data_IF_611441388741
#
_entry.id   IF_611441388741
#
_cell.length_a   1.000
_cell.length_b   1.000
_cell.length_c   1.000
_cell.angle_alpha   90.00
_cell.angle_beta   90.00
_cell.angle_gamma   90.00
#
_symmetry.space_group_name_H-M   'P 1'
#
loop_
_entity.id
_entity.type
_entity.pdbx_description
1 polymer ?
#
# COMPACT_ATOMS: atom_id res chain seq x y z
N UNK A 1 24.21 2.71 -20.03
CA UNK A 1 23.66 1.83 -18.48
C UNK A 1 23.29 2.84 -17.88
N UNK A 2 22.09 3.57 -17.63
CA UNK A 2 21.96 3.95 -16.17
C UNK A 2 22.04 3.69 -15.22
N UNK A 3 22.90 4.43 -13.95
CA UNK A 3 23.56 4.19 -13.06
C UNK A 3 22.12 3.85 -11.73
N UNK A 4 21.62 2.44 -11.45
CA UNK A 4 20.44 2.44 -10.94
C UNK A 4 21.27 2.95 -9.71
N UNK A 5 20.10 3.69 -9.10
CA UNK A 5 20.43 4.53 -7.26
C UNK A 5 20.50 3.57 -6.37
N UNK A 6 21.85 3.40 -6.06
CA UNK A 6 21.98 2.72 -5.06
C UNK A 6 21.76 2.77 -3.82
N UNK A 7 21.05 3.44 -3.91
CA UNK A 7 20.66 4.80 -2.18
C UNK A 7 19.27 3.34 -1.66
N UNK A 8 19.52 2.87 -0.66
CA UNK A 8 18.47 2.43 -0.02
C UNK A 8 17.52 3.63 0.74
N UNK A 9 16.29 3.49 0.13
CA UNK A 9 15.20 4.33 1.12
C UNK A 9 14.78 3.69 2.00
N UNK A 10 14.31 4.17 3.16
CA UNK A 10 13.73 4.22 4.51
C UNK A 10 12.82 5.17 4.69
N UNK A 11 11.48 4.57 4.92
CA UNK A 11 10.11 5.62 5.23
C UNK A 11 9.94 5.06 6.79
N UNK A 12 9.24 5.79 7.54
CA UNK A 12 8.56 5.63 8.83
C UNK A 12 7.24 6.40 8.65
N UNK A 13 6.62 5.61 9.37
CA UNK A 13 5.20 6.18 9.53
C UNK A 13 4.56 5.48 10.81
N UNK A 14 3.72 6.36 11.75
CA UNK A 14 2.82 6.24 12.53
C UNK A 14 1.63 6.09 12.59
N UNK A 15 0.71 5.01 12.64
CA UNK A 15 -0.99 4.78 12.63
C UNK A 15 -1.33 5.16 14.21
N UNK A 16 -2.14 6.19 13.66
CA UNK A 16 -3.00 6.53 14.43
C UNK A 16 -4.59 6.14 14.34
N UNK A 17 -5.05 5.94 15.82
CA UNK A 17 -6.33 5.42 15.49
C UNK A 17 -7.54 6.50 16.03
N UNK A 18 -8.47 7.18 15.61
CA UNK A 18 -9.28 8.54 15.63
C UNK A 18 -10.62 7.81 16.26
N UNK A 19 -10.93 7.79 17.04
CA UNK A 19 -12.54 8.28 17.67
C UNK A 19 -13.22 8.81 18.91
N UNK A 20 -13.95 9.62 18.18
CA UNK A 20 -14.48 11.02 18.76
C UNK A 20 -13.65 12.14 18.74
N UNK A 21 -13.05 12.07 20.51
CA UNK A 21 -12.12 13.27 21.37
C UNK A 21 -11.03 12.74 21.17
N UNK A 22 -10.85 10.95 21.25
CA UNK A 22 -9.90 10.35 21.24
C UNK A 22 -8.48 10.19 20.29
N UNK A 23 -7.51 10.66 20.38
CA UNK A 23 -6.90 10.17 19.34
C UNK A 23 -5.70 9.14 20.38
N UNK A 24 -4.79 8.44 19.71
CA UNK A 24 -4.04 7.53 19.91
C UNK A 24 -2.94 6.80 19.31
N UNK A 25 -1.77 6.62 19.34
CA UNK A 25 -0.87 5.92 18.24
C UNK A 25 -1.44 4.25 18.32
N UNK A 26 -1.53 3.97 17.90
CA UNK A 26 -2.15 2.23 17.44
C UNK A 26 -0.94 1.47 16.69
N UNK A 27 -0.29 2.11 15.96
CA UNK A 27 1.17 1.15 15.25
C UNK A 27 2.46 2.03 14.50
N UNK A 28 3.00 1.01 14.23
CA UNK A 28 4.42 1.53 13.55
C UNK A 28 4.27 1.28 12.06
N UNK A 29 4.57 1.92 11.01
CA UNK A 29 4.92 0.99 9.90
C UNK A 29 6.13 1.60 9.24
N UNK A 30 7.11 1.00 8.92
CA UNK A 30 8.49 0.43 8.01
C UNK A 30 8.25 0.50 6.72
N UNK A 31 8.79 1.13 5.67
CA UNK A 31 8.91 1.22 4.51
C UNK A 31 10.25 1.10 3.98
N UNK A 32 10.93 0.26 3.23
CA UNK A 32 12.19 0.00 2.58
C UNK A 32 12.59 -0.28 1.30
N UNK A 33 12.74 0.74 0.37
CA UNK A 33 13.13 0.33 -0.81
C UNK A 33 14.82 0.18 -1.25
N UNK A 34 14.80 -1.27 -1.39
CA UNK A 34 16.35 -1.33 -1.88
C UNK A 34 16.52 -1.93 -3.32
N UNK A 35 18.01 -1.92 -3.51
CA UNK A 35 18.20 -2.42 -5.27
C UNK A 35 18.63 -3.86 -5.02
N UNK A 36 17.46 -4.46 -6.62
CA UNK A 36 17.53 -5.50 -6.29
C UNK A 36 17.71 -6.18 -8.19
N UNK A 37 18.11 -7.46 -8.15
CA UNK A 37 18.96 -7.84 -9.64
C UNK A 37 17.90 -7.56 -10.79
N UNK A 38 16.64 -7.56 -10.68
CA UNK A 38 15.69 -7.65 -10.95
C UNK A 38 15.15 -5.83 -10.96
N UNK A 39 15.53 -5.08 -10.31
CA UNK A 39 14.95 -3.78 -10.39
C UNK A 39 14.80 -2.93 -8.64
N UNK A 40 13.76 -3.33 -8.02
CA UNK A 40 13.95 -3.09 -6.36
C UNK A 40 13.27 -4.55 -5.74
N UNK A 41 14.15 -4.85 -4.48
CA UNK A 41 13.30 -5.06 -3.25
C UNK A 41 12.26 -3.92 -2.45
N UNK A 42 10.85 -3.96 -2.42
CA UNK A 42 9.92 -3.38 -1.64
C UNK A 42 9.92 -4.09 -0.40
N UNK A 43 9.55 -3.47 0.74
CA UNK A 43 9.72 -3.96 1.90
C UNK A 43 8.71 -3.13 3.06
N UNK A 44 7.42 -3.68 3.29
CA UNK A 44 6.71 -3.12 4.45
C UNK A 44 6.73 -4.43 5.38
N UNK A 45 6.87 -3.55 6.90
CA UNK A 45 6.70 -4.50 8.17
C UNK A 45 5.75 -3.48 8.95
N UNK A 46 4.63 -3.79 9.24
CA UNK A 46 3.63 -3.22 10.17
C UNK A 46 3.24 -4.02 11.59
N UNK A 47 3.19 -3.53 12.58
CA UNK A 47 2.99 -4.12 13.91
C UNK A 47 2.18 -2.57 14.61
N UNK A 48 1.46 -3.42 15.39
CA UNK A 48 0.33 -2.83 16.20
C UNK A 48 1.28 -2.18 17.63
N UNK A 49 1.35 -1.59 18.81
CA UNK A 49 1.37 -1.22 19.98
C UNK A 49 1.30 -1.90 20.50
N UNK A 50 1.94 -1.93 22.66
CA UNK A 50 1.32 -3.10 23.34
C UNK A 50 -0.36 -2.78 23.41
N UNK A 51 -0.64 -1.32 23.35
CA UNK A 51 -2.35 -1.31 23.63
C UNK A 51 -3.26 -1.75 23.03
N UNK A 52 -3.03 -1.96 21.79
CA UNK A 52 -3.62 -2.29 20.55
C UNK A 52 -3.40 -3.67 20.28
N UNK A 53 -2.39 -4.42 20.24
CA UNK A 53 -2.28 -5.60 20.54
C UNK A 53 -3.93 -6.62 21.55
N UNK A 54 -3.98 -5.83 22.91
CA UNK A 54 -5.39 -6.25 23.43
C UNK A 54 -6.25 -6.46 22.60
N UNK A 55 -6.23 -5.18 21.69
CA UNK A 55 -7.48 -5.39 20.67
C UNK A 55 -7.69 -6.09 19.69
N UNK A 56 -6.69 -5.68 18.74
CA UNK A 56 -6.12 -6.46 17.73
C UNK A 56 -4.70 -6.61 17.51
N UNK A 57 -3.96 -8.02 17.83
CA UNK A 57 -2.68 -7.95 17.13
C UNK A 57 -2.33 -8.00 16.02
N UNK A 58 -1.48 -7.53 15.20
CA UNK A 58 -0.78 -7.18 14.22
C UNK A 58 0.62 -7.21 13.81
N UNK A 59 0.88 -8.51 12.87
CA UNK A 59 2.34 -7.95 12.63
C UNK A 59 2.02 -8.50 11.35
N UNK A 60 2.22 -7.67 10.42
CA UNK A 60 2.16 -7.81 8.77
C UNK A 60 3.27 -7.64 8.27
N UNK A 61 3.92 -8.17 7.49
CA UNK A 61 5.16 -8.33 6.39
C UNK A 61 4.55 -8.58 5.40
N UNK A 62 4.93 -7.00 4.47
CA UNK A 62 4.69 -7.32 2.66
C UNK A 62 6.05 -6.96 2.00
N UNK A 63 6.43 -8.09 1.14
CA UNK A 63 7.57 -7.84 -0.14
C UNK A 63 7.45 -8.07 -1.31
N UNK A 64 7.69 -7.03 -2.20
CA UNK A 64 7.32 -6.89 -3.51
C UNK A 64 8.88 -6.90 -4.42
N UNK A 65 9.18 -7.93 -4.96
CA UNK A 65 10.35 -7.42 -6.04
C UNK A 65 9.63 -7.16 -7.36
N UNK A 66 10.03 -5.65 -7.45
CA UNK A 66 9.68 -4.92 -8.90
C UNK A 66 10.57 -5.06 -10.12
N UNK A 67 10.09 -4.81 -11.21
CA UNK A 67 11.20 -4.21 -12.12
C UNK A 67 11.40 -2.81 -12.06
N UNK A 68 12.00 -1.95 -12.86
CA UNK A 68 12.26 -0.70 -12.82
C UNK A 68 11.70 -0.02 -13.35
N UNK A 69 10.55 -0.63 -14.36
CA UNK A 69 10.05 0.46 -14.79
C UNK A 69 8.53 0.59 -13.83
N UNK A 70 8.17 1.43 -13.56
CA UNK A 70 6.73 1.88 -13.05
C UNK A 70 6.48 1.20 -11.84
N UNK A 71 7.40 0.42 -11.30
CA UNK A 71 7.43 -0.60 -9.89
C UNK A 71 6.07 -1.52 -10.29
N UNK A 72 6.81 -2.13 -11.44
CA UNK A 72 5.68 -3.41 -11.77
C UNK A 72 6.01 -4.45 -11.09
N UNK A 73 5.49 -5.26 -10.48
CA UNK A 73 5.69 -6.46 -9.71
C UNK A 73 6.42 -7.30 -10.80
N UNK A 74 7.05 -8.14 -9.68
CA UNK A 74 8.00 -9.22 -10.33
C UNK A 74 7.34 -10.58 -9.22
N UNK A 75 7.18 -10.49 -7.84
CA UNK A 75 7.01 -11.04 -7.12
C UNK A 75 6.61 -10.40 -5.99
N UNK A 76 5.24 -10.93 -5.42
CA UNK A 76 4.77 -10.11 -4.29
C UNK A 76 4.68 -11.29 -2.64
N UNK A 77 5.08 -11.39 -2.02
CA UNK A 77 4.46 -11.82 -0.75
C UNK A 77 4.21 -11.53 0.46
N UNK A 78 3.05 -11.65 0.76
CA UNK A 78 2.41 -11.09 2.05
C UNK A 78 1.88 -11.96 3.41
N UNK A 79 2.81 -11.82 4.54
CA UNK A 79 2.82 -12.56 5.67
C UNK A 79 2.11 -11.87 6.74
N UNK A 80 1.10 -12.08 7.37
CA UNK A 80 -0.10 -11.25 8.09
C UNK A 80 0.00 -12.61 9.50
N UNK A 81 0.33 -12.13 10.27
CA UNK A 81 0.04 -12.70 11.78
C UNK A 81 -1.04 -12.03 12.46
N UNK A 82 -2.26 -11.73 12.26
CA UNK A 82 -3.59 -11.64 12.94
C UNK A 82 -4.32 -12.27 14.61
N UNK A 83 -3.90 -11.71 15.22
CA UNK A 83 -4.26 -11.99 16.91
C UNK A 83 -3.63 -13.59 16.69
N UNK A 84 -4.07 -14.55 16.44
CA UNK A 84 -3.56 -16.17 16.25
C UNK A 84 -3.78 -16.96 15.55
N UNK A 85 -3.59 -16.36 13.94
CA UNK A 85 -4.21 -16.53 12.97
C UNK A 85 -2.62 -16.20 11.87
N UNK A 86 -2.24 -17.39 10.98
CA UNK A 86 -1.01 -16.98 10.27
C UNK A 86 -1.95 -17.04 8.97
N UNK A 87 -1.26 -16.19 8.41
CA UNK A 87 -1.52 -16.26 6.67
C UNK A 87 -0.32 -16.18 6.23
N UNK A 88 0.23 -16.59 4.86
CA UNK A 88 0.87 -16.10 3.78
C UNK A 88 0.06 -16.47 2.01
N UNK A 89 0.24 -15.22 1.49
CA UNK A 89 -0.20 -14.82 0.39
C UNK A 89 1.06 -14.83 -0.92
N UNK A 90 1.24 -15.69 -1.82
CA UNK A 90 2.95 -15.41 -2.88
C UNK A 90 1.83 -15.27 -4.09
N UNK A 91 2.38 -14.14 -4.98
CA UNK A 91 1.73 -13.87 -6.35
C UNK A 91 2.99 -13.96 -7.22
N UNK A 92 3.10 -14.72 -7.99
CA UNK A 92 4.16 -14.75 -9.48
C UNK A 92 3.80 -13.95 -10.36
N UNK A 93 3.83 -12.93 -10.57
CA UNK A 93 3.43 -12.19 -11.97
C UNK A 93 4.28 -12.42 -13.71
N UNK A 94 3.11 -12.50 -14.62
CA UNK A 94 3.75 -12.93 -15.62
C UNK A 94 3.26 -12.02 -16.50
N UNK A 95 4.25 -11.65 -17.64
CA UNK A 95 3.72 -10.83 -18.70
C UNK A 95 3.32 -11.09 -19.77
N UNK A 96 2.69 -11.00 -20.63
CA UNK A 96 2.39 -11.03 -22.13
C UNK A 96 1.83 -9.74 -22.77
N UNK A 97 2.97 -9.43 -23.27
CA UNK A 97 2.06 -7.54 -24.11
C UNK A 97 1.11 -6.40 -22.87
N UNK A 98 0.52 -6.45 -22.86
CA UNK A 98 -0.30 -5.94 -22.32
C UNK A 98 -1.33 -6.55 -21.27
N UNK A 99 -1.16 -8.06 -21.16
CA UNK A 99 -1.86 -8.69 -20.37
C UNK A 99 -0.83 -9.02 -18.99
N UNK A 100 -1.25 -9.69 -17.91
CA UNK A 100 -0.46 -9.81 -17.13
C UNK A 100 -1.09 -10.95 -15.94
N UNK A 101 -0.91 -11.81 -15.98
CA UNK A 101 -1.28 -13.13 -14.98
C UNK A 101 -0.59 -13.25 -13.80
N UNK A 102 -1.06 -13.49 -11.98
CA UNK A 102 -0.73 -13.45 -11.59
C UNK A 102 -1.14 -15.08 -10.53
N UNK A 103 -0.19 -15.64 -11.05
CA UNK A 103 -0.12 -17.23 -10.12
C UNK A 103 0.19 -17.06 -8.56
N UNK A 104 -0.75 -17.05 -7.73
CA UNK A 104 -1.53 -16.80 -6.68
C UNK A 104 -1.23 -18.17 -5.88
N UNK A 105 -0.59 -18.20 -4.78
CA UNK A 105 -0.80 -19.70 -3.47
C UNK A 105 -1.38 -18.38 -2.36
N UNK A 106 -2.11 -19.65 -1.76
CA UNK A 106 -2.34 -19.11 -0.43
C UNK A 106 -2.03 -19.65 0.49
N UNK A 107 -1.77 -19.53 2.05
CA UNK A 107 -1.81 -20.50 2.98
C UNK A 107 -2.41 -20.04 3.90
N UNK A 108 -3.29 -20.15 4.93
CA UNK A 108 -3.68 -20.22 6.54
C UNK A 108 -3.83 -20.95 7.52
N UNK A 109 -3.64 -20.85 8.18
CA UNK A 109 -3.92 -21.36 9.64
C UNK A 109 -4.47 -20.89 10.53
N UNK A 110 -5.83 -21.51 11.05
CA UNK A 110 -6.41 -20.88 12.14
C UNK A 110 -6.19 -21.21 13.68
N UNK A 111 -7.03 -20.43 14.24
CA UNK A 111 -6.31 -20.51 16.09
C UNK A 111 -6.16 -22.35 15.98
N UNK A 112 -6.55 -23.21 15.78
CA UNK A 112 -6.78 -24.39 16.32
C UNK A 112 -5.80 -25.61 15.31
N UNK A 113 -4.96 -24.60 14.63
CA UNK A 113 -3.84 -25.45 13.81
C UNK A 113 -4.55 -25.70 12.43
N UNK A 114 -5.75 -25.90 11.92
CA UNK A 114 -6.07 -25.84 10.78
C UNK A 114 -5.99 -25.16 9.80
N UNK A 115 -5.05 -25.80 8.81
CA UNK A 115 -4.47 -25.27 7.29
C UNK A 115 -5.32 -25.59 6.57
N UNK A 116 -5.42 -24.14 5.19
CA UNK A 116 -5.98 -24.17 3.95
C UNK A 116 -5.17 -23.81 3.28
N UNK A 117 -4.83 -24.92 2.38
CA UNK A 117 -3.86 -23.96 0.55
C UNK A 117 -4.51 -23.92 -0.18
N UNK A 118 -4.80 -23.02 -1.04
CA UNK A 118 -5.29 -22.88 -2.60
C UNK A 118 -4.35 -21.89 -3.44
N UNK A 119 -4.52 -22.17 -4.33
CA UNK A 119 -4.02 -21.95 -5.60
C UNK A 119 -5.21 -21.42 -6.72
N UNK A 120 -4.99 -19.45 -6.68
CA UNK A 120 -5.37 -18.98 -8.41
C UNK A 120 -4.79 -18.60 -9.11
N UNK A 121 -5.21 -18.06 -10.67
CA UNK A 121 -4.84 -17.68 -11.70
C UNK A 121 -5.46 -16.08 -11.70
N UNK A 122 -4.87 -14.71 -11.35
CA UNK A 122 -5.22 -13.89 -11.65
C UNK A 122 -5.32 -13.53 -12.96
N UNK A 123 -5.89 -12.42 -13.59
CA UNK A 123 -5.85 -11.77 -14.80
C UNK A 123 -6.28 -10.12 -15.26
N UNK A 124 -5.35 -9.70 -15.46
CA UNK A 124 -5.07 -7.93 -15.57
C UNK A 124 -4.87 -7.70 -16.46
N UNK A 125 -4.99 -6.56 -17.09
CA UNK A 125 -4.53 -5.73 -17.78
C UNK A 125 -4.05 -4.31 -17.72
N UNK A 126 -2.96 -3.86 -18.47
CA UNK A 126 -2.52 -2.32 -18.21
C UNK A 126 -2.04 -2.29 -17.23
N UNK A 127 -1.68 -1.66 -16.21
CA UNK A 127 -0.85 -0.86 -15.00
C UNK A 127 -1.17 -1.73 -13.80
N UNK A 128 -0.58 -3.08 -13.71
CA UNK A 128 -0.98 -4.43 -12.72
C UNK A 128 0.28 -4.23 -11.40
N UNK A 129 -0.65 -4.04 -10.59
CA UNK A 129 0.36 -4.13 -8.97
C UNK A 129 -0.05 -5.14 -8.15
N UNK A 130 0.75 -5.43 -6.84
CA UNK A 130 0.37 -5.52 -5.85
C UNK A 130 0.17 -4.53 -4.33
N UNK A 131 -0.01 -4.85 -3.35
CA UNK A 131 -0.81 -4.20 -2.26
C UNK A 131 0.77 -3.30 -1.94
N UNK A 132 2.07 -3.54 -2.09
CA UNK A 132 2.93 -2.71 -1.85
C UNK A 132 3.74 -1.93 -2.76
N UNK A 133 3.89 -2.15 -4.25
CA UNK A 133 4.09 -1.60 -5.56
C UNK A 133 3.50 -0.69 -5.91
N UNK A 134 1.63 -0.36 -5.71
CA UNK A 134 1.01 0.07 -5.66
C UNK A 134 1.51 1.12 -5.08
N UNK A 135 1.92 1.65 -3.86
CA UNK A 135 2.24 2.75 -2.82
C UNK A 135 3.39 3.14 -3.65
N UNK A 136 4.28 2.12 -4.23
CA UNK A 136 5.33 3.53 -5.54
C UNK A 136 4.55 4.01 -6.37
N UNK A 137 4.01 3.21 -7.15
CA UNK A 137 2.97 3.67 -8.51
C UNK A 137 2.16 5.19 -8.00
N UNK A 138 1.79 5.28 -6.69
CA UNK A 138 1.52 6.56 -6.35
C UNK A 138 2.07 7.48 -6.05
N UNK A 139 3.52 7.53 -6.34
CA UNK A 139 4.43 8.61 -6.05
C UNK A 139 5.04 8.59 -7.80
N UNK A 140 5.22 7.91 -8.72
CA UNK A 140 4.98 8.13 -9.66
C UNK A 140 4.12 8.87 -11.06
N UNK A 141 2.79 9.31 -10.19
CA UNK A 141 1.78 9.42 -11.03
C UNK A 141 2.33 11.33 -11.13
N UNK A 142 1.84 11.61 -12.33
CA UNK A 142 2.85 13.36 -12.64
C UNK A 142 1.24 14.33 -12.44
N UNK A 143 1.15 14.28 -11.04
CA UNK A 143 -0.20 15.13 -10.81
C UNK A 143 -0.59 16.34 -11.06
N UNK A 144 1.06 17.05 -11.77
CA UNK A 144 0.73 18.19 -12.03
C UNK A 144 0.21 18.33 -13.17
N UNK A 145 -0.25 17.32 -14.34
CA UNK A 145 -0.57 16.95 -15.40
C UNK A 145 -2.22 16.60 -14.98
N UNK A 146 -2.61 16.90 -13.90
CA UNK A 146 -4.18 16.18 -13.64
C UNK A 146 -4.74 17.51 -13.35
N UNK A 147 -5.94 17.50 -13.97
CA UNK A 147 -6.78 18.75 -13.44
C UNK A 147 -7.74 17.86 -11.84
N UNK A 148 -8.13 19.02 -11.65
CA UNK A 148 -9.34 18.26 -9.92
C UNK A 148 -10.71 17.72 -10.20
N UNK A 149 -10.46 16.14 -10.21
CA UNK A 149 -11.80 15.44 -10.36
C UNK A 149 -10.98 14.55 -11.63
N UNK A 150 -10.12 14.72 -12.10
CA UNK A 150 -9.27 13.98 -13.43
C UNK A 150 -8.96 12.63 -12.51
N UNK A 151 -8.70 11.33 -13.28
CA UNK A 151 -8.49 9.96 -12.43
C UNK A 151 -7.79 9.15 -13.47
N UNK A 152 -7.01 8.23 -12.36
CA UNK A 152 -5.35 7.08 -13.07
C UNK A 152 -6.40 6.24 -12.20
N UNK A 153 -6.59 5.01 -13.38
CA UNK A 153 -6.50 3.48 -12.62
C UNK A 153 -5.51 2.40 -12.91
N UNK A 154 -5.51 1.93 -12.23
CA UNK A 154 -4.63 0.44 -12.41
C UNK A 154 -5.40 -1.07 -11.73
N UNK A 155 -5.04 -1.88 -11.76
CA UNK A 155 -5.33 -3.21 -11.37
C UNK A 155 -4.36 -3.91 -10.29
N UNK A 156 -5.03 -4.56 -9.21
CA UNK A 156 -4.39 -4.58 -8.11
C UNK A 156 -4.52 -6.12 -8.33
N UNK A 157 -3.07 -6.95 -8.04
CA UNK A 157 -3.49 -8.39 -6.95
C UNK A 157 -3.64 -8.00 -5.70
N UNK A 158 -4.56 -8.72 -4.66
CA UNK A 158 -4.41 -8.59 -3.92
C UNK A 158 -4.62 -10.30 -2.79
N UNK A 159 -3.68 -10.78 -2.79
CA UNK A 159 -3.75 -12.28 -2.42
C UNK A 159 -4.71 -13.34 -3.65
N UNK A 160 -5.49 -13.35 -3.64
CA UNK A 160 -6.51 -14.23 -4.73
C UNK A 160 -7.69 -13.45 -4.80
N UNK A 161 -7.40 -12.11 -4.90
CA UNK A 161 -8.25 -11.38 -5.39
C UNK A 161 -7.83 -10.32 -6.42
N UNK A 162 -8.57 -9.92 -7.93
CA UNK A 162 -8.46 -8.73 -8.35
C UNK A 162 -8.89 -7.41 -8.13
N UNK A 163 -8.65 -6.73 -8.26
CA UNK A 163 -9.14 -5.17 -7.26
C UNK A 163 -8.76 -4.24 -8.65
N UNK A 164 -9.81 -3.15 -8.60
CA UNK A 164 -9.80 -2.01 -9.54
C UNK A 164 -9.72 -1.08 -8.88
N UNK A 165 -8.32 -0.21 -8.98
CA UNK A 165 -7.62 0.86 -7.96
C UNK A 165 -8.50 2.50 -8.70
N UNK A 166 -8.56 2.88 -8.39
CA UNK A 166 -8.88 4.13 -9.06
C UNK A 166 -8.51 5.51 -8.03
N UNK A 167 -7.69 6.57 -8.51
CA UNK A 167 -7.22 7.36 -7.85
C UNK A 167 -8.00 8.71 -8.25
N UNK A 168 -8.28 9.93 -7.84
CA UNK A 168 -8.72 11.24 -7.74
C UNK A 168 -8.10 12.35 -7.56
N UNK A 169 -7.23 13.35 -8.85
CA UNK A 169 -6.91 14.22 -8.14
C UNK A 169 -8.08 15.21 -7.36
N UNK A 170 -7.54 15.67 -6.26
CA UNK A 170 -8.37 16.73 -5.77
C UNK A 170 -7.75 18.24 -5.78
N UNK A 171 -6.44 18.22 -6.23
CA UNK A 171 -5.64 19.79 -5.89
C UNK A 171 -4.49 19.41 -5.20
N UNK A 172 -4.12 20.72 -4.73
CA UNK A 172 -2.82 20.84 -4.43
C UNK A 172 -3.36 21.69 -2.81
N UNK A 173 -3.15 21.66 -1.91
CA UNK A 173 -3.17 22.24 -0.63
C UNK A 173 -2.13 21.72 0.17
N UNK A 174 -1.98 23.09 1.16
CA UNK A 174 -1.04 22.84 2.29
C UNK A 174 -1.65 21.81 3.40
N UNK A 175 -1.03 21.04 4.13
CA UNK A 175 -0.89 19.93 4.95
C UNK A 175 -0.08 20.85 6.57
N UNK A 176 -0.27 20.64 7.72
CA UNK A 176 0.66 20.58 9.18
C UNK A 176 1.03 18.86 9.74
N UNK A 177 2.26 19.07 9.65
CA UNK A 177 2.34 16.99 10.06
C UNK A 177 2.15 17.18 11.75
N UNK A 178 2.47 15.97 12.13
CA UNK A 178 2.64 15.98 13.72
C UNK A 178 3.41 16.82 14.71
N UNK A 179 4.97 16.68 13.83
CA UNK A 179 6.06 17.71 14.24
C UNK A 179 5.69 19.32 13.84
N UNK A 180 4.29 19.44 13.58
CA UNK A 180 4.57 20.98 13.20
C UNK A 180 4.76 21.84 11.88
N UNK A 181 5.39 21.01 11.12
CA UNK A 181 5.96 21.23 9.59
C UNK A 181 4.77 21.40 8.46
N UNK A 182 4.96 22.29 7.96
CA UNK A 182 3.95 22.69 6.56
C UNK A 182 4.62 22.33 5.84
N UNK A 183 3.63 21.05 4.66
CA UNK A 183 4.31 20.85 3.04
C UNK A 183 3.03 21.40 2.36
N UNK A 184 3.45 21.50 1.21
CA UNK A 184 2.48 21.42 0.54
C UNK A 184 2.09 20.15 -0.44
N UNK A 185 1.14 19.34 -0.40
CA UNK A 185 0.81 18.22 -0.88
C UNK A 185 -0.11 18.17 -2.13
N UNK A 186 -0.32 17.32 -2.87
CA UNK A 186 -1.40 16.58 -3.64
C UNK A 186 -2.47 15.86 -2.85
N UNK A 187 -3.87 16.36 -2.63
CA UNK A 187 -4.35 15.63 -2.42
C UNK A 187 -5.50 14.84 -3.23
N UNK A 188 -5.10 13.76 -3.01
CA UNK A 188 -5.77 12.37 -3.96
C UNK A 188 -6.45 11.98 -2.84
N UNK A 189 -7.92 10.98 -3.49
CA UNK A 189 -8.80 10.21 -3.04
C UNK A 189 -8.65 8.81 -4.09
N UNK A 190 -8.28 8.18 -2.93
CA UNK A 190 -8.59 6.44 -3.72
C UNK A 190 -9.39 5.72 -3.18
N UNK A 191 -9.75 4.47 -4.07
CA UNK A 191 -10.82 3.25 -3.99
C UNK A 191 -10.48 2.14 -4.69
N UNK A 192 -10.83 1.18 -4.16
CA UNK A 192 -10.80 -0.24 -4.24
C UNK A 192 -12.44 -0.64 -4.81
N UNK A 193 -12.24 -1.87 -6.04
CA UNK A 193 -13.70 -1.92 -6.34
C UNK A 193 -13.10 -3.71 -6.80
N UNK A 194 -13.31 -4.65 -6.33
CA UNK A 194 -13.29 -6.12 -6.33
C UNK A 194 -14.24 -6.34 -7.90
N UNK A 195 -13.22 -6.85 -8.32
CA UNK A 195 -13.61 -7.40 -10.12
C UNK A 195 -14.89 -8.43 -9.94
N UNK A 196 -16.10 -7.82 -10.69
CA UNK A 196 -17.48 -8.27 -10.29
C UNK A 196 -17.92 -7.80 -9.40
N UNK A 197 -17.73 -7.29 -8.55
CA UNK A 197 -18.22 -6.27 -7.30
C UNK A 197 -18.92 -5.18 -8.24
N UNK A 198 -20.48 -5.14 -6.88
CA UNK A 198 -20.91 -3.77 -7.31
C UNK A 198 -20.60 -2.64 -6.45
N UNK A 199 -19.57 -2.66 -5.35
CA UNK A 199 -19.26 -1.96 -4.41
C UNK A 199 -18.00 -1.98 -4.46
N UNK A 200 -17.58 -0.30 -4.16
CA UNK A 200 -16.53 0.20 -4.21
C UNK A 200 -16.23 0.27 -2.35
N UNK A 201 -14.97 0.39 -2.04
CA UNK A 201 -14.37 1.15 -0.66
C UNK A 201 -14.84 2.20 -0.57
N UNK A 202 -15.23 2.78 0.83
CA UNK A 202 -15.07 4.17 0.85
C UNK A 202 -13.74 5.09 0.53
N UNK A 203 -14.12 5.97 0.15
CA UNK A 203 -12.99 7.00 -0.19
C UNK A 203 -11.29 6.76 0.98
N UNK A 204 -10.44 6.95 0.20
CA UNK A 204 -9.27 6.75 1.20
C UNK A 204 -8.20 7.99 0.50
N UNK A 205 -8.36 9.06 1.60
CA UNK A 205 -7.78 10.25 1.32
C UNK A 205 -6.32 10.04 1.85
N UNK A 206 -5.36 10.58 0.67
CA UNK A 206 -4.17 10.77 0.77
C UNK A 206 -3.30 12.36 0.41
N UNK A 207 -2.25 12.90 0.84
CA UNK A 207 -1.68 13.63 0.39
C UNK A 207 -0.68 13.47 0.67
N UNK A 208 0.09 13.55 -0.92
CA UNK A 208 1.48 13.12 -1.30
C UNK A 208 2.40 14.46 -1.80
N UNK A 209 3.96 14.56 -0.56
CA UNK A 209 4.11 15.60 -0.86
C UNK A 209 4.73 15.76 -2.68
N UNK A 210 4.10 17.60 -3.05
CA UNK A 210 4.81 17.94 -4.39
C UNK A 210 6.53 17.91 -4.45
N UNK A 211 7.17 17.92 -3.48
CA UNK A 211 8.64 17.48 -3.62
C UNK A 211 8.99 16.09 -3.81
N UNK A 212 9.75 15.77 -4.52
CA UNK A 212 10.93 14.76 -4.73
C UNK A 212 11.13 14.02 -3.28
N UNK A 213 10.89 13.13 -3.40
CA UNK A 213 10.55 11.78 -4.04
C UNK A 213 9.31 11.57 -3.58
N UNK A 214 8.19 12.51 -3.60
CA UNK A 214 6.92 12.65 -3.52
C UNK A 214 6.05 11.29 -2.64
N UNK A 215 6.73 11.62 -1.41
CA UNK A 215 6.35 11.22 0.14
C UNK A 215 4.78 11.03 0.53
N UNK A 216 4.39 10.05 0.45
CA UNK A 216 2.96 10.37 1.08
C UNK A 216 3.08 10.55 2.61
N UNK A 217 2.53 11.82 2.55
CA UNK A 217 2.73 12.27 4.25
C UNK A 217 1.73 12.11 5.14
N UNK A 218 -0.07 12.01 4.42
CA UNK A 218 -0.65 11.10 5.06
C UNK A 218 -1.82 10.27 4.37
N UNK A 219 -2.21 9.50 5.04
CA UNK A 219 -3.11 8.49 4.45
C UNK A 219 -4.42 8.85 5.80
N UNK A 220 -5.41 8.67 5.37
CA UNK A 220 -6.63 8.83 5.89
C UNK A 220 -7.83 8.06 5.17
N UNK A 221 -7.74 6.66 6.56
CA UNK A 221 -9.00 5.81 6.25
C UNK A 221 -10.82 6.17 6.88
N UNK A 222 -11.62 5.87 6.80
CA UNK A 222 -12.31 5.84 7.64
C UNK A 222 -13.04 4.01 8.13
N UNK A 223 -13.12 4.02 9.08
CA UNK A 223 -13.81 2.59 9.66
C UNK A 223 -15.16 2.50 9.88
N UNK A 224 -16.08 1.80 10.06
CA UNK A 224 -17.26 1.66 10.53
C UNK A 224 -17.14 2.37 12.20
N UNK A 225 -16.21 2.41 12.98
CA UNK A 225 -16.09 3.15 13.82
C UNK A 225 -14.94 3.95 14.21
N UNK A 226 -14.88 5.08 13.88
CA UNK A 226 -13.67 5.63 14.17
C UNK A 226 -12.92 6.30 12.60
N UNK A 227 -11.80 6.40 12.67
CA UNK A 227 -10.87 7.05 11.55
C UNK A 227 -9.27 6.09 11.46
N UNK A 228 -8.61 5.89 11.09
CA UNK A 228 -7.43 5.05 10.88
C UNK A 228 -6.40 6.17 9.86
N UNK A 229 -5.13 6.98 10.63
CA UNK A 229 -4.44 7.54 9.94
C UNK A 229 -2.93 7.35 9.80
N UNK A 230 -2.16 7.49 8.96
CA UNK A 230 -0.97 6.79 8.73
C UNK A 230 -0.29 8.28 8.04
N UNK A 231 0.72 8.68 8.90
CA UNK A 231 1.14 9.73 9.31
C UNK A 231 2.98 9.11 9.29
N UNK A 232 3.40 9.93 8.21
CA UNK A 232 4.66 9.90 7.69
C UNK A 232 6.06 11.21 9.17
N UNK A 233 6.75 10.07 9.28
CA UNK A 233 7.34 10.66 9.98
C UNK A 233 8.98 10.89 9.66
N UNK A 234 9.21 12.44 9.50
CA UNK A 234 10.47 12.69 9.06
C UNK A 234 11.97 12.21 9.85
N UNK A 235 12.64 11.67 9.11
CA UNK A 235 14.16 10.82 9.77
C UNK A 235 14.32 12.38 10.68
N UNK A 236 14.82 12.23 12.13
CA UNK A 236 15.20 12.78 13.31
C UNK A 236 16.60 13.21 13.09
#
# INVERSE_FOLDING_TARGET
MAAFASTTEKLNYVVTYKWGLIQKDAGDVEITKKPHPQGYELRLVAKTKPWADKIYRLRDTLVSVTNTNKYSPVHYTYIAHEKNKYRKDDIKFVYSGKSVKGHAEKYKENKKGEVVHSTNVLEGSGPVYDMLSVYFFLREIEYSNLKPGETVKATIFSGSKEEFLEVRCEGKENIELRDKSVHEAWHILFKFTQKGGTKSSDDINCWISTKEPHIPLLIVGNLPIGQVRVNYQAPS
#
